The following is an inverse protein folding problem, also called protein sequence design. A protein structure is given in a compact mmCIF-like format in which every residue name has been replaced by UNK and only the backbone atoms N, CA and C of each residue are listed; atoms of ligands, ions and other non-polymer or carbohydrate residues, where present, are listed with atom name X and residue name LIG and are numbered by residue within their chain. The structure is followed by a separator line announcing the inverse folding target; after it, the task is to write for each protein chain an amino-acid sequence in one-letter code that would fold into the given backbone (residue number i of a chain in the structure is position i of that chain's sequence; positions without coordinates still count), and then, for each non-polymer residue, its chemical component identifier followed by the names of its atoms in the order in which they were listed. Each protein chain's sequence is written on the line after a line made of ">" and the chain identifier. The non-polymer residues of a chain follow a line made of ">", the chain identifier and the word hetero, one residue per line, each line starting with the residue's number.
data_IF_095099226345
#
_entry.id   IF_095099226345
#
_cell.length_a   1.000
_cell.length_b   1.000
_cell.length_c   1.000
_cell.angle_alpha   90.00
_cell.angle_beta   90.00
_cell.angle_gamma   90.00
#
_symmetry.space_group_name_H-M   'P 1'
#
loop_
_entity.id
_entity.type
_entity.pdbx_description
1 polymer ?
#
# COMPACT_ATOMS: atom_id res chain seq x y z
N UNK A 1 -25.15 -26.63 -9.08
CA UNK A 1 -25.10 -25.92 -8.11
C UNK A 1 -25.41 -24.39 -9.01
N UNK A 2 -25.87 -23.56 -8.62
CA UNK A 2 -25.65 -21.78 -9.12
C UNK A 2 -25.43 -21.38 -7.77
N UNK A 3 -24.03 -20.89 -7.68
CA UNK A 3 -23.45 -19.79 -6.95
C UNK A 3 -24.57 -18.85 -6.54
N UNK A 4 -23.82 -18.52 -5.23
CA UNK A 4 -25.17 -17.14 -4.95
C UNK A 4 -23.78 -15.81 -5.14
N UNK A 5 -24.56 -15.52 -6.25
CA UNK A 5 -24.14 -13.94 -6.58
C UNK A 5 -24.39 -13.14 -5.73
N UNK A 6 -23.70 -12.43 -5.07
CA UNK A 6 -24.24 -11.06 -3.73
C UNK A 6 -23.95 -10.03 -5.28
N UNK A 7 -25.16 -9.08 -5.14
CA UNK A 7 -24.53 -7.61 -5.66
C UNK A 7 -24.38 -6.75 -4.96
N UNK A 8 -23.63 -5.81 -4.98
CA UNK A 8 -23.65 -4.44 -4.11
C UNK A 8 -23.91 -3.35 -4.95
N UNK A 9 -25.03 -2.53 -4.67
CA UNK A 9 -25.42 -1.12 -5.16
C UNK A 9 -24.93 -0.22 -4.17
N UNK A 10 -24.27 0.66 -4.89
CA UNK A 10 -23.58 1.63 -4.28
C UNK A 10 -23.73 3.28 -4.47
N UNK A 11 -23.83 4.32 -3.74
CA UNK A 11 -24.28 5.96 -3.94
C UNK A 11 -23.47 6.83 -5.34
N UNK A 12 -23.78 6.98 -6.38
CA UNK A 12 -22.39 7.59 -7.24
C UNK A 12 -22.75 9.16 -6.47
N UNK A 13 -21.55 9.46 -6.08
CA UNK A 13 -20.65 10.47 -5.04
C UNK A 13 -19.82 11.18 -6.12
N UNK A 14 -20.50 12.50 -6.75
CA UNK A 14 -19.65 13.32 -7.99
C UNK A 14 -18.42 13.96 -7.55
N UNK A 15 -17.65 13.49 -8.21
CA UNK A 15 -16.15 13.36 -8.13
C UNK A 15 -15.81 15.45 -8.66
N UNK A 16 -15.30 16.31 -7.98
CA UNK A 16 -15.11 17.88 -8.50
C UNK A 16 -13.79 17.28 -9.59
N UNK A 17 -13.84 18.32 -10.49
CA UNK A 17 -12.84 18.32 -11.92
C UNK A 17 -11.40 18.95 -11.09
N UNK A 18 -10.54 18.92 -9.88
CA UNK A 18 -9.38 18.98 -10.05
C UNK A 18 -7.64 18.21 -10.07
N UNK A 19 -7.25 18.09 -10.73
CA UNK A 19 -6.32 17.75 -10.99
C UNK A 19 -5.46 16.68 -9.85
N UNK A 20 -5.34 17.80 -8.79
CA UNK A 20 -4.74 17.20 -7.33
C UNK A 20 -5.25 17.70 -6.22
N UNK A 21 -5.23 17.03 -4.86
CA UNK A 21 -5.88 17.34 -3.83
C UNK A 21 -5.10 18.08 -2.65
N UNK A 22 -5.23 19.42 -2.12
CA UNK A 22 -4.30 20.36 -1.48
C UNK A 22 -3.72 19.50 -0.36
N UNK A 23 -2.29 19.45 -0.31
CA UNK A 23 -1.52 18.68 0.87
C UNK A 23 -2.42 18.60 2.44
N UNK A 24 -2.97 19.61 2.59
CA UNK A 24 -3.14 20.19 3.45
C UNK A 24 -4.69 19.62 3.83
N UNK A 25 -5.41 19.55 2.53
CA UNK A 25 -7.14 19.02 2.68
C UNK A 25 -6.77 17.32 2.84
N UNK A 26 -5.71 17.09 1.72
CA UNK A 26 -5.44 15.47 1.54
C UNK A 26 -4.90 14.90 3.24
N UNK A 27 -3.54 15.94 4.27
CA UNK A 27 -3.65 15.53 5.32
C UNK A 27 -4.53 14.88 6.08
N UNK A 28 -5.64 16.14 6.45
CA UNK A 28 -7.26 16.51 6.78
C UNK A 28 -8.36 14.86 6.74
N UNK A 29 -7.54 14.61 5.81
CA UNK A 29 -8.70 13.43 5.24
C UNK A 29 -8.21 11.81 5.81
N UNK A 30 -6.59 12.45 5.68
CA UNK A 30 -6.29 10.75 6.34
C UNK A 30 -6.06 10.82 7.56
N UNK A 31 -6.05 12.17 8.18
CA UNK A 31 -6.45 12.01 9.73
C UNK A 31 -7.28 11.65 10.21
N UNK A 32 -8.82 11.96 9.44
CA UNK A 32 -9.72 11.26 9.93
C UNK A 32 -10.30 9.94 9.53
N UNK A 33 -9.47 9.38 8.24
CA UNK A 33 -9.35 8.27 7.99
C UNK A 33 -8.33 7.44 9.16
N UNK A 34 -7.28 7.43 9.90
CA UNK A 34 -6.93 6.95 10.81
C UNK A 34 -7.97 7.01 12.04
N UNK A 35 -8.11 8.13 12.40
CA UNK A 35 -9.34 7.84 13.41
C UNK A 35 -10.16 7.01 13.46
N UNK A 36 -11.22 7.03 12.39
CA UNK A 36 -12.23 6.29 12.04
C UNK A 36 -11.12 5.07 12.33
N UNK A 37 -10.07 4.50 11.53
CA UNK A 37 -9.89 2.67 11.64
C UNK A 37 -9.70 2.58 13.11
N UNK A 38 -8.76 3.00 13.71
CA UNK A 38 -7.93 3.42 14.89
C UNK A 38 -9.77 3.17 16.10
N UNK A 39 -10.92 3.38 15.58
CA UNK A 39 -12.34 3.26 16.30
C UNK A 39 -12.96 1.87 15.93
N UNK A 40 -12.40 1.23 14.66
CA UNK A 40 -12.80 -0.42 15.03
C UNK A 40 -12.38 -1.56 15.60
N UNK A 41 -13.60 -2.38 16.06
CA UNK A 41 -12.88 -3.36 16.75
C UNK A 41 -13.46 -4.52 15.50
N UNK A 42 -12.23 -4.68 14.65
CA UNK A 42 -12.81 -5.82 13.54
C UNK A 42 -11.30 -7.05 13.75
N UNK A 43 -11.31 -8.10 13.58
CA UNK A 43 -9.93 -8.88 13.48
C UNK A 43 -9.58 -8.69 11.88
N UNK A 44 -8.84 -8.01 12.19
CA UNK A 44 -7.29 -7.31 10.54
C UNK A 44 -6.50 -8.08 10.98
N UNK A 45 -6.26 -8.75 9.73
CA UNK A 45 -4.68 -9.54 9.48
C UNK A 45 -3.78 -8.64 9.65
N UNK A 46 -2.37 -8.94 10.06
CA UNK A 46 -1.44 -7.58 10.29
C UNK A 46 -0.56 -7.68 8.83
N UNK A 47 -0.04 -6.42 9.03
CA UNK A 47 0.44 -6.09 7.78
C UNK A 47 1.64 -7.12 6.85
N UNK A 48 2.56 -8.24 7.91
CA UNK A 48 3.36 -9.19 7.74
C UNK A 48 2.88 -10.17 7.09
N UNK A 49 1.38 -10.43 7.05
CA UNK A 49 0.76 -11.79 6.33
C UNK A 49 0.47 -11.54 4.97
N UNK A 50 0.27 -9.52 4.70
CA UNK A 50 0.71 -9.22 3.36
C UNK A 50 1.82 -9.53 2.96
N UNK A 51 3.13 -9.22 3.80
CA UNK A 51 4.68 -9.19 3.39
C UNK A 51 4.59 -11.05 2.80
N UNK A 52 4.32 -11.48 3.99
CA UNK A 52 3.81 -13.17 3.62
C UNK A 52 3.36 -13.86 2.20
N UNK A 53 2.71 -13.05 1.78
CA UNK A 53 1.95 -13.67 0.19
C UNK A 53 3.12 -13.29 -0.56
N UNK A 54 3.46 -12.02 -0.50
CA UNK A 54 4.84 -11.97 -1.35
C UNK A 54 6.25 -12.51 -1.42
N UNK A 55 6.04 -13.01 0.08
CA UNK A 55 7.37 -13.50 0.15
C UNK A 55 7.11 -14.91 -0.41
N UNK A 56 5.91 -15.44 -0.18
CA UNK A 56 5.70 -17.13 -0.60
C UNK A 56 5.59 -16.83 -2.41
N UNK A 57 5.31 -16.02 -3.10
CA UNK A 57 4.92 -15.76 -4.70
C UNK A 57 6.37 -15.42 -5.10
N UNK A 58 7.52 -14.88 -3.87
CA UNK A 58 9.01 -15.00 -4.58
C UNK A 58 9.57 -16.09 -4.31
N UNK A 59 9.68 -17.15 -3.43
CA UNK A 59 9.97 -18.47 -3.02
C UNK A 59 10.17 -19.36 -4.64
N UNK A 60 8.95 -18.98 -5.07
CA UNK A 60 8.37 -20.14 -6.06
C UNK A 60 9.03 -19.46 -7.54
N UNK A 61 10.07 -20.01 -8.03
CA UNK A 61 10.94 -19.69 -9.60
C UNK A 61 9.76 -19.81 -10.40
N UNK A 62 9.04 -20.66 -10.67
CA UNK A 62 8.34 -20.85 -11.45
C UNK A 62 7.38 -19.97 -11.38
N UNK A 63 6.68 -19.61 -10.34
CA UNK A 63 5.88 -18.27 -10.16
C UNK A 63 5.70 -16.78 -10.83
N UNK A 64 7.28 -16.97 -10.49
CA UNK A 64 8.24 -15.56 -11.05
C UNK A 64 9.19 -15.67 -11.76
N UNK A 65 8.60 -16.28 -13.17
CA UNK A 65 10.06 -17.25 -14.11
C UNK A 65 10.55 -16.43 -14.64
N UNK A 66 10.39 -15.07 -15.05
CA UNK A 66 11.37 -13.95 -15.44
C UNK A 66 11.82 -13.15 -14.79
N UNK A 67 12.00 -13.33 -12.99
CA UNK A 67 12.33 -12.83 -12.38
C UNK A 67 14.15 -13.22 -12.14
N UNK A 68 15.31 -12.75 -12.18
CA UNK A 68 16.40 -12.97 -12.13
C UNK A 68 17.16 -13.46 -10.35
N UNK A 69 17.60 -14.10 -10.08
CA UNK A 69 17.75 -14.74 -8.55
C UNK A 69 18.49 -13.30 -7.88
N UNK A 70 19.21 -12.92 -8.64
CA UNK A 70 19.58 -11.36 -7.84
C UNK A 70 18.54 -10.51 -7.21
N UNK A 71 17.54 -10.19 -8.38
CA UNK A 71 16.65 -9.44 -7.83
C UNK A 71 15.93 -9.71 -6.84
N UNK A 72 15.63 -11.11 -7.53
CA UNK A 72 14.17 -11.97 -6.00
C UNK A 72 15.48 -11.77 -4.95
N UNK A 73 16.62 -11.97 -4.90
CA UNK A 73 17.03 -12.78 -3.90
C UNK A 73 16.99 -10.54 -2.65
N UNK A 74 17.39 -9.60 -4.10
CA UNK A 74 16.96 -8.18 -3.02
C UNK A 74 15.79 -7.85 -2.25
N UNK A 75 14.76 -8.47 -3.42
CA UNK A 75 13.37 -8.31 -3.07
C UNK A 75 12.85 -9.08 -1.50
N UNK A 76 13.41 -10.35 -1.48
CA UNK A 76 13.22 -11.02 -0.23
C UNK A 76 13.49 -10.49 1.13
N UNK A 77 15.29 -9.92 0.62
CA UNK A 77 15.60 -9.56 1.96
C UNK A 77 14.90 -8.15 2.48
N UNK A 78 14.68 -7.38 1.22
CA UNK A 78 13.93 -5.69 1.43
C UNK A 78 12.97 -6.38 2.38
N UNK A 79 11.66 -7.23 1.48
CA UNK A 79 10.63 -7.44 2.31
C UNK A 79 10.79 -7.78 3.95
N UNK A 80 11.44 -9.10 3.75
CA UNK A 80 11.41 -9.67 5.40
C UNK A 80 11.70 -8.65 6.32
N UNK A 81 12.79 -7.72 6.12
CA UNK A 81 13.52 -6.45 6.91
C UNK A 81 12.77 -5.74 7.14
N UNK A 82 12.21 -5.06 6.41
CA UNK A 82 11.17 -3.66 6.23
C UNK A 82 9.63 -4.16 6.95
N UNK A 83 9.25 -5.78 6.60
CA UNK A 83 8.09 -5.83 7.52
C UNK A 83 8.35 -6.19 9.13
N UNK A 84 9.50 -6.83 9.67
CA UNK A 84 9.84 -6.76 10.44
C UNK A 84 10.09 -5.48 11.72
N UNK A 85 10.44 -4.59 10.85
CA UNK A 85 10.60 -2.86 11.32
C UNK A 85 9.23 -2.33 11.30
N UNK A 86 8.13 -2.10 10.15
CA UNK A 86 6.77 -1.96 10.52
C UNK A 86 6.56 -2.74 11.75
N UNK A 87 6.35 -3.72 12.11
CA UNK A 87 5.52 -4.42 12.77
C UNK A 87 6.13 -4.58 14.39
N UNK A 88 7.15 -3.91 14.92
CA UNK A 88 7.87 -3.80 15.91
C UNK A 88 7.93 -2.28 16.31
N UNK A 89 7.88 -1.23 15.08
CA UNK A 89 7.77 -0.06 15.18
C UNK A 89 6.31 0.73 15.71
N UNK A 90 6.30 2.29 16.43
CA UNK A 90 4.87 3.10 16.82
C UNK A 90 3.95 1.70 16.68
N UNK A 91 2.82 2.79 17.44
CA UNK A 91 1.66 2.65 17.48
C UNK A 91 0.80 1.71 16.16
N UNK A 92 0.53 0.13 16.57
CA UNK A 92 -0.17 -0.47 15.11
C UNK A 92 -1.57 -0.33 15.88
N UNK A 93 -2.46 -0.35 14.21
CA UNK A 93 -3.75 0.10 14.08
C UNK A 93 -4.24 -0.28 12.78
N UNK A 94 -5.66 -0.56 12.71
CA UNK A 94 -6.38 -0.94 11.36
C UNK A 94 -5.99 0.77 10.72
N UNK A 95 -5.34 0.01 9.24
CA UNK A 95 -4.84 0.62 8.29
C UNK A 95 -6.22 0.51 7.11
N UNK A 96 -5.58 1.55 6.47
CA UNK A 96 -6.67 1.15 4.78
C UNK A 96 -5.77 0.28 3.78
N UNK A 97 -4.29 0.03 4.00
CA UNK A 97 -3.53 -0.64 3.14
C UNK A 97 -3.14 0.09 1.47
N UNK A 98 -3.55 0.93 1.29
CA UNK A 98 -3.80 0.96 -0.47
C UNK A 98 -4.18 2.32 -0.74
N UNK A 99 -4.35 3.21 0.02
CA UNK A 99 -4.68 4.52 0.32
C UNK A 99 -4.02 5.68 -1.17
N UNK A 100 -3.90 5.20 -2.10
CA UNK A 100 -2.81 5.79 -3.10
C UNK A 100 -4.44 6.48 -3.65
N UNK A 101 -3.86 7.61 -4.83
CA UNK A 101 -4.73 8.67 -5.75
C UNK A 101 -5.91 8.07 -6.59
N UNK A 102 -6.17 6.88 -6.88
CA UNK A 102 -7.03 6.27 -7.50
C UNK A 102 -8.02 5.57 -5.92
N UNK A 103 -7.60 5.44 -5.37
CA UNK A 103 -8.55 5.32 -4.30
C UNK A 103 -9.15 6.46 -3.32
N UNK A 104 -9.06 7.57 -4.55
CA UNK A 104 -9.53 9.05 -3.18
C UNK A 104 -10.52 9.99 -4.10
N UNK A 105 -11.65 10.19 -3.81
CA UNK A 105 -12.26 10.81 -4.73
C UNK A 105 -12.43 12.04 -3.96
N UNK A 106 -12.30 12.83 -4.64
CA UNK A 106 -12.90 14.24 -3.99
C UNK A 106 -14.54 14.97 -4.60
N UNK A 107 -14.97 14.44 -3.30
CA UNK A 107 -16.77 14.96 -3.57
C UNK A 107 -16.72 16.53 -2.88
N UNK A 108 -17.88 17.03 -2.96
CA UNK A 108 -18.44 18.48 -2.78
C UNK A 108 -18.43 17.97 -1.06
N UNK A 109 -18.67 17.05 -0.35
CA UNK A 109 -18.90 16.78 0.88
C UNK A 109 -17.52 16.89 1.09
N UNK A 110 -16.15 16.55 0.75
CA UNK A 110 -14.73 16.08 1.08
C UNK A 110 -14.31 15.00 0.32
N UNK A 111 -12.95 14.58 1.03
CA UNK A 111 -12.38 13.51 -0.11
C UNK A 111 -13.28 12.14 0.68
N UNK A 112 -13.06 11.26 -0.36
CA UNK A 112 -13.63 9.78 0.22
C UNK A 112 -12.78 8.97 0.18
N UNK A 113 -12.32 8.22 0.66
CA UNK A 113 -11.62 6.90 0.51
C UNK A 113 -12.42 5.64 0.10
N UNK A 114 -12.19 5.20 -0.83
CA UNK A 114 -12.60 3.89 -1.37
C UNK A 114 -11.86 2.76 -1.27
N UNK A 115 -12.46 1.90 -1.96
CA UNK A 115 -11.64 0.12 -1.91
C UNK A 115 -10.67 -0.68 -0.91
N UNK A 116 -11.74 -0.37 -0.06
CA UNK A 116 -11.39 -1.09 1.66
C UNK A 116 -11.36 -2.64 2.07
N UNK A 117 -10.55 -2.91 0.58
CA UNK A 117 -10.39 -4.38 0.50
C UNK A 117 -8.89 -4.93 1.08
N UNK A 118 -8.21 -4.17 1.43
CA UNK A 118 -7.00 -4.04 1.56
C UNK A 118 -6.64 -4.15 3.04
N UNK A 119 -7.32 -4.38 4.14
CA UNK A 119 -6.89 -3.97 5.42
C UNK A 119 -6.14 -4.64 6.02
N UNK A 120 -5.36 -3.99 6.97
CA UNK A 120 -4.35 -4.41 7.31
C UNK A 120 -3.81 -3.98 9.00
N UNK A 121 -3.52 -4.64 9.80
CA UNK A 121 -2.87 -3.67 10.73
C UNK A 121 -1.53 -3.56 10.71
N UNK A 122 -1.09 -2.44 10.94
CA UNK A 122 0.02 -1.38 10.68
C UNK A 122 0.12 -0.25 11.58
N UNK A 123 1.44 0.52 11.66
CA UNK A 123 2.16 1.68 11.53
C UNK A 123 1.29 2.75 10.23
N UNK A 124 0.70 3.62 10.90
CA UNK A 124 0.53 5.02 10.40
C UNK A 124 1.21 5.12 8.86
N UNK A 125 2.25 5.03 9.04
CA UNK A 125 3.95 5.45 8.01
C UNK A 125 3.29 4.39 7.27
N UNK A 126 2.50 3.00 6.63
CA UNK A 126 2.48 2.49 5.75
C UNK A 126 1.28 2.75 4.71
N UNK A 127 0.60 3.56 5.85
CA UNK A 127 -0.86 4.27 4.21
C UNK A 127 -0.20 5.36 4.19
N UNK A 128 0.59 6.38 4.89
CA UNK A 128 1.27 7.94 4.78
C UNK A 128 2.47 7.36 3.48
N UNK A 129 2.39 6.34 3.08
CA UNK A 129 3.48 5.64 2.38
C UNK A 129 2.99 6.47 0.88
N UNK A 130 1.73 6.29 0.74
CA UNK A 130 1.16 6.19 -0.73
C UNK A 130 0.82 7.83 -0.83
N UNK A 131 0.86 8.39 0.28
CA UNK A 131 1.07 10.52 0.01
C UNK A 131 2.24 11.02 0.12
N UNK A 132 1.81 11.96 -1.09
CA UNK A 132 3.14 13.21 -1.36
C UNK A 132 3.53 13.28 0.15
N UNK A 133 4.74 13.69 0.22
CA UNK A 133 5.32 14.26 1.04
C UNK A 133 5.33 15.23 1.60
N UNK A 134 4.05 16.55 0.75
CA UNK A 134 3.77 17.93 1.47
C UNK A 134 2.61 17.02 2.04
N UNK A 135 1.73 16.30 1.84
CA UNK A 135 0.82 15.88 2.09
C UNK A 135 1.31 15.03 3.77
N UNK A 136 1.68 13.88 3.64
CA UNK A 136 2.53 13.22 4.93
C UNK A 136 3.09 13.92 5.98
N UNK A 137 3.65 15.37 5.67
CA UNK A 137 4.48 16.69 6.26
C UNK A 137 3.53 16.86 7.59
N UNK A 138 2.00 16.89 7.70
CA UNK A 138 0.86 17.16 8.20
C UNK A 138 0.43 16.40 9.06
N UNK A 139 0.80 14.95 9.01
CA UNK A 139 0.41 14.02 9.74
C UNK A 139 1.42 14.08 11.21
N UNK A 140 0.85 14.02 12.51
CA UNK A 140 1.08 14.14 13.58
C UNK A 140 1.42 13.05 13.84
N UNK A 141 2.70 13.15 15.18
CA UNK A 141 3.17 12.00 15.50
C UNK A 141 3.87 10.75 14.41
N UNK A 142 3.82 11.26 13.46
CA UNK A 142 4.92 9.96 12.46
C UNK A 142 6.35 9.74 12.74
N UNK A 143 6.80 8.73 12.69
CA UNK A 143 8.71 8.72 12.52
C UNK A 143 8.56 8.55 10.87
N UNK A 144 9.61 9.69 10.77
CA UNK A 144 10.03 10.55 9.19
C UNK A 144 11.12 9.04 8.96
N UNK A 145 11.87 8.10 9.73
CA UNK A 145 12.78 6.91 8.77
C UNK A 145 11.63 5.54 8.95
N UNK A 146 10.99 5.54 9.58
CA UNK A 146 9.95 4.72 9.52
C UNK A 146 8.96 4.78 8.03
N UNK A 147 8.41 6.53 8.11
CA UNK A 147 8.18 6.33 6.55
C UNK A 147 8.60 6.29 5.45
N UNK A 148 10.14 6.35 5.16
CA UNK A 148 10.61 5.96 4.22
C UNK A 148 10.83 4.65 4.23
N UNK A 149 11.09 3.41 5.64
CA UNK A 149 10.86 2.53 5.17
C UNK A 149 9.76 1.90 4.96
N UNK A 150 8.36 2.52 5.25
CA UNK A 150 7.48 2.22 4.35
C UNK A 150 7.09 2.10 3.05
N UNK A 151 7.56 3.64 2.58
CA UNK A 151 7.73 4.00 1.20
C UNK A 151 8.28 2.89 0.43
N UNK A 152 9.39 2.35 0.82
CA UNK A 152 10.02 1.43 0.15
C UNK A 152 9.74 -0.17 0.62
N UNK A 153 8.95 -0.20 1.28
CA UNK A 153 8.13 -2.01 1.96
C UNK A 153 6.96 -1.45 0.89
N UNK A 154 5.80 -0.67 0.44
CA UNK A 154 4.96 -0.23 -0.09
C UNK A 154 5.71 -0.56 -2.04
N UNK A 155 6.64 0.03 -2.25
CA UNK A 155 7.29 -0.58 -3.80
C UNK A 155 7.48 -1.65 -3.87
N UNK A 156 8.14 -2.52 -2.76
CA UNK A 156 8.86 -3.82 -2.98
C UNK A 156 7.86 -4.52 -3.15
N UNK A 157 6.45 -4.48 -2.38
CA UNK A 157 5.23 -5.26 -2.58
C UNK A 157 4.61 -5.11 -3.82
N UNK A 158 4.38 -3.67 -4.14
CA UNK A 158 3.79 -3.66 -5.89
C UNK A 158 4.40 -3.66 -6.94
N UNK A 159 5.57 -3.67 -6.69
CA UNK A 159 7.14 -4.60 -7.26
C UNK A 159 6.88 -6.34 -7.63
N UNK A 160 6.45 -6.68 -6.07
CA UNK A 160 6.55 -8.29 -6.42
C UNK A 160 5.35 -8.52 -6.98
N UNK A 161 4.64 -8.00 -7.18
CA UNK A 161 3.00 -8.41 -7.97
C UNK A 161 2.86 -8.50 -9.16
N UNK A 162 3.99 -7.55 -9.66
CA UNK A 162 4.32 -7.23 -11.66
C UNK A 162 4.99 -8.66 -11.61
N UNK A 163 5.55 -8.90 -10.81
CA UNK A 163 6.41 -10.61 -11.55
C UNK A 163 5.57 -11.57 -11.41
N UNK A 164 4.60 -11.78 -10.40
CA UNK A 164 3.87 -12.90 -11.16
C UNK A 164 3.61 -13.00 -12.37
N UNK A 165 3.61 -14.73 -12.58
CA UNK A 165 3.33 -14.72 -13.89
C UNK A 165 1.87 -14.28 -14.60
N UNK A 166 0.89 -14.36 -12.99
CA UNK A 166 -0.62 -14.30 -13.25
C UNK A 166 -1.29 -12.85 -13.47
N UNK A 167 0.00 -11.90 -13.55
CA UNK A 167 -0.35 -10.70 -13.15
C UNK A 167 -1.31 -9.85 -14.62
N UNK A 168 -1.88 -9.90 -14.77
CA UNK A 168 -3.03 -9.07 -15.71
C UNK A 168 -2.86 -7.21 -16.06
N UNK A 169 -2.29 -6.88 -15.08
CA UNK A 169 -2.35 -5.29 -15.17
C UNK A 169 -1.57 -4.72 -16.25
N UNK A 170 -2.23 -3.59 -16.44
CA UNK A 170 -1.26 -3.05 -17.78
C UNK A 170 -0.04 -2.57 -17.95
N UNK A 171 0.94 -3.01 -18.78
CA UNK A 171 1.89 -2.74 -18.55
C UNK A 171 2.62 -3.04 -17.63
N UNK A 172 2.15 -4.11 -17.40
CA UNK A 172 2.74 -4.46 -15.72
C UNK A 172 4.62 -4.97 -15.66
N UNK A 173 4.68 -5.65 -16.79
CA UNK A 173 6.24 -6.02 -16.73
C UNK A 173 7.01 -4.61 -16.53
N UNK A 174 6.85 -3.70 -17.66
CA UNK A 174 7.74 -2.68 -18.41
C UNK A 174 7.71 -1.62 -16.46
N UNK A 175 6.37 -1.61 -15.86
CA UNK A 175 6.32 -0.88 -14.82
C UNK A 175 6.98 -1.78 -13.20
N UNK A 176 7.23 -3.24 -13.20
CA UNK A 176 7.68 -4.02 -12.82
C UNK A 176 9.25 -3.72 -12.61
N UNK A 177 9.65 -3.69 -13.89
CA UNK A 177 11.10 -3.70 -14.22
C UNK A 177 11.53 -2.08 -13.75
N UNK A 178 10.57 -0.96 -14.02
CA UNK A 178 11.17 0.89 -13.68
C UNK A 178 11.19 0.40 -11.62
N UNK A 179 10.13 -0.35 -11.09
CA UNK A 179 10.04 -0.11 -9.70
C UNK A 179 10.94 -0.94 -9.28
N UNK A 180 11.59 -2.02 -9.92
CA UNK A 180 12.83 -3.06 -8.90
C UNK A 180 14.05 -2.20 -9.25
N UNK A 181 13.84 -0.99 -10.62
CA UNK A 181 15.38 -0.75 -10.07
C UNK A 181 15.43 0.63 -9.04
N UNK A 182 14.07 1.34 -8.93
CA UNK A 182 14.14 2.10 -8.03
C UNK A 182 13.89 1.42 -6.35
N UNK A 183 13.65 0.32 -5.97
CA UNK A 183 13.55 -0.37 -4.93
C UNK A 183 15.42 -0.40 -4.67
N UNK A 184 16.02 -1.40 -6.13
CA UNK A 184 17.50 -0.82 -5.94
C UNK A 184 18.33 0.28 -5.52
N UNK A 185 17.98 1.57 -6.08
CA UNK A 185 18.45 2.59 -5.44
C UNK A 185 18.44 3.60 -4.55
N UNK A 186 16.81 2.36 -3.78
CA UNK A 186 16.52 2.81 -2.31
C UNK A 186 17.60 2.01 -1.10
N UNK A 187 17.79 1.00 -1.40
CA UNK A 187 18.41 0.15 -0.94
C UNK A 187 19.72 -0.30 -1.07
N UNK A 188 20.38 0.25 -2.19
CA UNK A 188 22.12 -0.01 -2.04
C UNK A 188 22.43 1.11 -2.42
N UNK A 189 21.71 2.64 -2.15
CA UNK A 189 22.66 3.95 -2.66
C UNK A 189 22.62 4.74 -1.21
#
# INVERSE_FOLDING_TARGET
>A
MRGEHAITLWEHLPVRDRTELPPTELAAALAALHAGMRALDLPVAPLADRVGHALDLLQDPARTPALAREDRTLLQGTLARLADRAATSGPQQILHGEQHPGNLLDTPAGPRFIDLETFCRGPVEFDLAHAPAAAAAHSPGREPALLEECRTLSLALATTWRWDREDTFPDGRAIGVAWLAEVRARVEG
#
